data_IF_970622834763
#
_entry.id   IF_970622834763
#
_cell.length_a   1.000
_cell.length_b   1.000
_cell.length_c   1.000
_cell.angle_alpha   90.00
_cell.angle_beta   90.00
_cell.angle_gamma   90.00
#
_symmetry.space_group_name_H-M   'P 1'
#
loop_
_entity.id
_entity.type
_entity.pdbx_description
1 polymer ?
#
# COMPACT_ATOMS: atom_id res chain seq x y z
N UNK A 1 -36.23 -55.33 -1.66
CA UNK A 1 -35.72 -54.30 -2.40
C UNK A 1 -36.71 -53.21 -3.08
N UNK A 2 -36.52 -51.86 -2.90
CA UNK A 2 -36.64 -50.71 -3.30
C UNK A 2 -35.95 -49.44 -2.59
N UNK A 3 -34.66 -48.81 -3.44
CA UNK A 3 -34.22 -47.72 -3.43
C UNK A 3 -34.53 -46.79 -4.14
N UNK A 4 -35.36 -45.67 -3.49
CA UNK A 4 -35.28 -44.35 -3.86
C UNK A 4 -33.95 -43.86 -4.39
N UNK A 5 -33.57 -43.22 -4.92
CA UNK A 5 -32.72 -42.18 -5.61
C UNK A 5 -33.33 -41.07 -5.17
N UNK A 6 -32.55 -40.42 -4.39
CA UNK A 6 -32.63 -39.06 -4.08
C UNK A 6 -31.65 -38.32 -4.75
N UNK A 7 -31.75 -37.47 -5.79
CA UNK A 7 -30.83 -36.56 -6.66
C UNK A 7 -31.06 -35.19 -5.98
N UNK A 8 -30.19 -34.98 -5.50
CA UNK A 8 -29.93 -33.40 -4.78
C UNK A 8 -28.90 -33.14 -5.61
N UNK A 9 -29.22 -32.21 -6.45
CA UNK A 9 -28.80 -31.05 -7.55
C UNK A 9 -28.28 -29.72 -6.96
N UNK A 10 -26.78 -30.05 -6.59
CA UNK A 10 -25.76 -29.02 -5.77
C UNK A 10 -25.14 -28.75 -6.79
N UNK A 11 -26.00 -27.57 -7.51
CA UNK A 11 -25.78 -26.32 -8.25
C UNK A 11 -24.40 -25.32 -7.66
N UNK A 12 -22.94 -25.34 -8.01
CA UNK A 12 -22.58 -24.49 -7.32
C UNK A 12 -22.41 -23.46 -7.62
N UNK A 13 -22.50 -22.56 -6.62
CA UNK A 13 -22.48 -20.94 -6.80
C UNK A 13 -21.26 -20.43 -7.29
N UNK A 14 -21.19 -20.27 -8.26
CA UNK A 14 -19.75 -19.89 -9.03
C UNK A 14 -19.32 -18.21 -8.60
N UNK A 15 -19.60 -17.43 -7.23
CA UNK A 15 -19.16 -16.04 -7.33
C UNK A 15 -18.23 -15.74 -8.30
N UNK A 16 -18.98 -14.95 -9.24
CA UNK A 16 -17.86 -14.57 -10.11
C UNK A 16 -17.42 -13.06 -9.32
N UNK A 17 -16.40 -13.34 -8.82
CA UNK A 17 -15.56 -12.03 -8.51
C UNK A 17 -15.10 -11.06 -9.66
N UNK A 18 -16.23 -10.18 -9.72
CA UNK A 18 -16.07 -9.35 -10.81
C UNK A 18 -14.55 -8.75 -10.52
N UNK A 19 -13.47 -8.81 -11.54
CA UNK A 19 -12.38 -8.09 -11.48
C UNK A 19 -12.44 -6.98 -11.46
N UNK A 20 -12.26 -6.54 -10.41
CA UNK A 20 -12.10 -4.85 -10.19
C UNK A 20 -11.46 -4.25 -11.00
N UNK A 21 -11.44 -3.34 -12.06
CA UNK A 21 -10.66 -2.58 -12.70
C UNK A 21 -9.82 -1.67 -11.74
N UNK A 22 -8.24 -1.72 -11.91
CA UNK A 22 -6.78 -0.93 -11.00
C UNK A 22 -7.84 0.71 -11.70
N UNK A 23 -8.36 0.84 -9.90
CA UNK A 23 -8.62 2.56 -9.49
C UNK A 23 -7.73 3.41 -10.46
N UNK A 24 -8.70 4.49 -11.19
CA UNK A 24 -8.12 5.75 -11.83
C UNK A 24 -7.24 6.52 -10.86
N UNK A 25 -6.71 7.30 -11.27
CA UNK A 25 -5.10 8.08 -10.39
C UNK A 25 -6.34 8.85 -9.52
N UNK A 26 -7.28 9.59 -10.62
CA UNK A 26 -8.78 10.00 -9.67
C UNK A 26 -9.27 9.69 -8.80
N UNK A 27 -9.63 8.48 -8.93
CA UNK A 27 -10.55 7.76 -7.55
C UNK A 27 -9.16 7.62 -6.70
N UNK A 28 -8.29 7.10 -7.02
CA UNK A 28 -7.41 7.27 -6.03
C UNK A 28 -7.06 8.68 -5.33
N UNK A 29 -6.67 9.89 -5.91
CA UNK A 29 -6.55 10.87 -5.47
C UNK A 29 -7.19 11.00 -4.50
N UNK A 30 -9.21 11.35 -5.20
CA UNK A 30 -10.00 12.07 -4.23
C UNK A 30 -10.11 10.83 -2.54
N UNK A 31 -9.44 9.50 -3.01
CA UNK A 31 -10.12 8.67 -1.20
C UNK A 31 -8.84 9.16 -0.48
N UNK A 32 -7.56 9.50 -1.45
CA UNK A 32 -6.93 9.91 -0.16
C UNK A 32 -6.82 11.19 0.44
N UNK A 33 -7.02 12.61 -0.47
CA UNK A 33 -7.62 13.54 -0.16
C UNK A 33 -8.62 13.75 1.03
N UNK A 34 -9.65 13.08 0.80
CA UNK A 34 -10.91 12.83 1.77
C UNK A 34 -10.04 12.18 3.24
N UNK A 35 -8.73 11.89 3.11
CA UNK A 35 -8.51 10.52 4.26
C UNK A 35 -9.31 9.72 4.01
N UNK A 36 -9.62 8.86 3.39
CA UNK A 36 -10.20 7.64 3.35
C UNK A 36 -8.79 6.60 2.80
N UNK A 37 -7.78 6.57 3.61
CA UNK A 37 -6.77 6.14 3.48
C UNK A 37 -6.48 4.54 3.68
N UNK A 38 -7.53 3.97 4.47
CA UNK A 38 -7.46 2.35 4.44
C UNK A 38 -8.62 2.07 3.41
N UNK A 39 -9.55 2.89 2.85
CA UNK A 39 -10.16 2.28 1.24
C UNK A 39 -9.13 2.54 0.20
N UNK A 40 -8.58 3.07 0.25
CA UNK A 40 -7.57 3.03 -1.17
C UNK A 40 -6.68 2.22 -0.93
N UNK A 41 -5.82 1.68 -0.23
CA UNK A 41 -5.25 0.79 0.48
C UNK A 41 -5.85 -1.00 -0.11
N UNK A 42 -7.05 -1.13 0.47
CA UNK A 42 -8.09 -2.23 0.19
C UNK A 42 -8.31 -2.02 -1.48
N UNK A 43 -8.49 -1.08 -1.83
CA UNK A 43 -8.68 -1.11 -3.49
C UNK A 43 -7.65 -1.52 -3.72
N UNK A 44 -6.54 -1.23 -3.25
CA UNK A 44 -5.27 -1.40 -4.48
C UNK A 44 -4.46 -2.60 -4.05
N UNK A 45 -4.67 -3.12 -2.78
CA UNK A 45 -4.22 -4.66 -2.83
C UNK A 45 -5.35 -5.75 -3.09
N UNK A 46 -6.72 -5.28 -3.50
CA UNK A 46 -7.32 -6.27 -4.07
C UNK A 46 -7.28 -6.12 -5.97
N UNK A 47 -6.68 -5.37 -6.73
CA UNK A 47 -6.56 -4.67 -7.97
C UNK A 47 -5.14 -5.38 -8.47
N UNK A 48 -4.09 -5.02 -7.21
CA UNK A 48 -2.62 -6.08 -7.28
C UNK A 48 -3.01 -7.29 -7.26
N UNK A 49 -3.74 -7.92 -6.59
CA UNK A 49 -4.08 -9.39 -6.82
C UNK A 49 -4.35 -9.94 -7.99
N UNK A 50 -4.38 -9.23 -8.58
CA UNK A 50 -4.59 -9.58 -10.53
C UNK A 50 -3.52 -9.36 -11.21
N UNK A 51 -2.73 -8.66 -10.99
CA UNK A 51 -1.56 -8.89 -11.18
C UNK A 51 -1.08 -8.12 -10.57
N UNK A 52 0.08 -9.00 -10.12
CA UNK A 52 1.24 -9.04 -8.43
C UNK A 52 2.74 -8.23 -9.29
N UNK A 53 2.83 -7.85 -10.41
CA UNK A 53 4.02 -7.69 -10.58
C UNK A 53 3.63 -6.37 -11.95
N UNK A 54 2.75 -5.81 -11.36
CA UNK A 54 2.55 -4.13 -11.93
C UNK A 54 3.08 -3.19 -11.51
N UNK A 55 4.51 -2.67 -11.88
CA UNK A 55 5.55 -1.52 -10.92
C UNK A 55 4.48 -0.12 -10.71
N UNK A 56 2.98 0.11 -11.41
CA UNK A 56 2.65 1.46 -11.26
C UNK A 56 1.72 1.11 -10.04
N UNK A 57 0.99 -0.25 -10.03
CA UNK A 57 0.30 -0.65 -9.11
C UNK A 57 1.13 -0.85 -7.77
N UNK A 58 2.14 -0.84 -7.56
CA UNK A 58 3.04 -1.13 -6.74
C UNK A 58 3.11 -0.08 -6.08
N UNK A 59 3.79 0.90 -7.12
CA UNK A 59 4.13 2.22 -6.64
C UNK A 59 2.26 3.02 -5.65
N UNK A 60 1.60 3.16 -6.93
CA UNK A 60 0.28 3.43 -6.20
C UNK A 60 0.26 2.68 -5.14
N UNK A 61 0.04 1.68 -4.23
CA UNK A 61 -0.09 0.69 -3.26
C UNK A 61 0.86 1.45 -1.92
N UNK A 62 2.38 1.79 -2.31
CA UNK A 62 3.36 2.40 -1.86
C UNK A 62 2.77 3.97 -1.13
N UNK A 63 2.28 4.43 -1.62
CA UNK A 63 1.66 5.47 -1.59
C UNK A 63 0.81 5.43 -0.61
N UNK A 64 -0.64 4.76 -0.83
CA UNK A 64 -1.42 4.44 0.47
C UNK A 64 -0.67 4.00 1.24
N UNK A 65 0.44 3.57 1.47
CA UNK A 65 1.11 2.61 2.99
C UNK A 65 1.69 3.62 3.51
N UNK A 66 2.01 4.47 2.76
CA UNK A 66 3.01 5.76 2.99
C UNK A 66 1.87 6.38 4.16
N UNK A 67 0.89 6.79 3.54
CA UNK A 67 -0.25 7.81 3.84
C UNK A 67 -1.11 7.01 5.08
N UNK A 68 -0.80 5.77 5.02
CA UNK A 68 -1.18 4.58 6.48
C UNK A 68 -0.31 4.89 7.42
N UNK A 69 1.18 5.53 7.26
CA UNK A 69 1.69 5.24 8.49
C UNK A 69 2.98 4.25 8.00
N UNK A 70 2.44 3.37 7.09
CA UNK A 70 3.34 1.91 7.11
C UNK A 70 4.53 2.24 6.36
N UNK A 71 5.18 3.48 6.16
CA UNK A 71 6.09 3.61 5.73
C UNK A 71 7.61 2.49 5.21
N UNK A 72 7.52 1.30 6.11
CA UNK A 72 8.43 0.12 5.66
C UNK A 72 7.74 -1.07 4.60
N UNK A 73 6.25 -0.82 4.75
CA UNK A 73 5.37 -1.78 3.62
C UNK A 73 5.52 -1.31 2.70
N UNK A 74 5.64 0.09 2.83
CA UNK A 74 5.65 1.28 1.19
C UNK A 74 7.23 1.07 0.36
N UNK A 75 7.91 1.28 1.57
CA UNK A 75 9.30 0.95 0.76
C UNK A 75 9.83 -0.63 0.11
N UNK A 76 9.18 -1.76 1.07
CA UNK A 76 9.14 -2.44 0.20
C UNK A 76 8.72 -2.77 -0.98
N UNK A 77 7.39 -2.14 -1.50
CA UNK A 77 6.92 -2.22 -2.82
C UNK A 77 7.34 -1.39 -3.69
N UNK A 78 7.78 0.06 -3.21
CA UNK A 78 8.90 0.55 -4.15
C UNK A 78 10.47 0.16 -4.22
N UNK A 79 10.92 -0.70 -3.49
CA UNK A 79 12.08 -1.37 -3.74
C UNK A 79 11.58 -2.72 -4.92
N UNK A 80 10.39 -2.95 -5.12
CA UNK A 80 9.76 -4.46 -5.71
C UNK A 80 9.32 -3.76 -7.19
N UNK A 81 8.85 -2.66 -7.09
CA UNK A 81 8.49 -1.47 -8.45
C UNK A 81 9.82 -1.34 -8.93
N UNK A 82 10.76 -0.88 -8.39
CA UNK A 82 12.13 -0.20 -8.96
C UNK A 82 12.59 -1.54 -9.84
N UNK A 83 12.65 -2.56 -8.92
CA UNK A 83 13.20 -3.62 -9.36
C UNK A 83 12.27 -3.99 -11.03
N UNK A 84 11.26 -3.90 -11.27
CA UNK A 84 9.95 -4.29 -12.24
C UNK A 84 10.72 -3.39 -13.28
N UNK A 85 10.86 -2.20 -13.11
CA UNK A 85 10.69 -0.82 -13.69
C UNK A 85 11.87 0.01 -13.16
N UNK A 86 13.15 -0.04 -13.58
CA UNK A 86 14.62 0.27 -13.25
C UNK A 86 14.47 1.89 -13.93
N UNK A 87 13.94 2.22 -14.84
CA UNK A 87 14.05 3.41 -15.87
C UNK A 87 12.94 4.22 -15.58
N UNK A 88 12.28 3.76 -14.77
CA UNK A 88 10.95 4.96 -14.46
C UNK A 88 11.08 5.80 -13.05
N UNK A 89 11.31 7.25 -13.57
CA UNK A 89 11.54 8.05 -12.75
C UNK A 89 11.01 8.21 -11.42
N UNK A 90 9.60 8.09 -11.79
CA UNK A 90 8.47 8.45 -10.61
C UNK A 90 8.79 7.26 -9.52
N UNK A 91 9.11 6.02 -9.93
CA UNK A 91 9.25 4.96 -9.01
C UNK A 91 10.62 5.47 -8.50
N UNK A 92 11.54 5.78 -8.74
CA UNK A 92 13.08 5.69 -7.96
C UNK A 92 12.74 7.19 -7.41
N UNK A 93 12.56 8.37 -7.76
CA UNK A 93 12.05 9.53 -7.04
C UNK A 93 11.30 8.99 -5.57
N UNK A 94 10.21 8.32 -5.68
CA UNK A 94 9.29 7.93 -4.73
C UNK A 94 10.55 7.27 -3.89
N UNK A 95 11.40 6.17 -4.38
CA UNK A 95 11.77 5.46 -3.21
C UNK A 95 12.95 6.19 -2.87
N UNK A 96 13.75 6.90 -3.15
CA UNK A 96 14.84 7.61 -3.07
C UNK A 96 14.48 8.63 -1.55
N UNK A 97 13.04 9.70 -1.91
CA UNK A 97 12.68 10.45 -1.07
C UNK A 97 12.08 9.46 0.64
N UNK A 98 11.56 8.50 0.19
CA UNK A 98 11.13 7.68 1.23
C UNK A 98 12.16 7.03 2.16
N UNK A 99 13.37 6.43 1.66
CA UNK A 99 14.50 6.18 1.90
C UNK A 99 15.26 7.51 2.84
N UNK A 100 15.26 8.47 2.15
CA UNK A 100 15.88 9.94 3.02
C UNK A 100 14.93 10.30 4.48
N UNK A 101 13.55 9.94 4.32
CA UNK A 101 12.80 10.07 5.24
C UNK A 101 13.33 9.13 6.24
N UNK A 102 12.77 8.19 6.06
CA UNK A 102 13.01 6.96 7.02
C UNK A 102 14.79 7.56 7.40
N UNK A 103 15.43 7.54 6.69
CA UNK A 103 17.30 7.73 7.35
C UNK A 103 17.10 8.73 8.19
N UNK A 104 16.70 10.15 7.75
CA UNK A 104 16.53 11.46 8.67
C UNK A 104 15.52 10.98 10.34
N UNK A 105 14.69 10.40 10.26
CA UNK A 105 13.93 9.73 11.01
C UNK A 105 14.50 8.95 12.04
N UNK A 106 15.42 7.60 11.72
CA UNK A 106 15.89 6.83 12.54
C UNK A 106 17.58 8.21 13.12
N UNK A 107 18.39 8.54 12.39
CA UNK A 107 18.53 9.64 13.12
C UNK A 107 18.17 9.98 13.72
N UNK A 108 17.30 11.06 13.94
CA UNK A 108 16.64 12.69 14.78
C UNK A 108 15.77 11.47 15.66
N UNK A 109 15.62 10.28 15.79
CA UNK A 109 15.00 9.74 17.13
C UNK A 109 15.59 9.21 17.59
N UNK A 110 16.90 8.62 17.03
CA UNK A 110 18.05 8.35 18.01
C UNK A 110 19.13 9.69 18.74
N UNK A 111 19.21 10.57 18.11
CA UNK A 111 19.36 11.87 19.00
C UNK A 111 18.53 11.97 20.33
N UNK A 112 17.15 12.22 19.64
CA UNK A 112 16.35 12.25 20.62
C UNK A 112 16.00 11.26 22.00
N UNK A 113 16.37 10.15 21.62
CA UNK A 113 15.96 9.02 22.76
C UNK A 113 17.78 9.17 23.62
N UNK A 114 18.94 9.51 22.60
CA UNK A 114 19.93 10.15 23.59
C UNK A 114 19.65 11.15 24.73
N UNK A 115 19.01 11.82 24.59
CA UNK A 115 18.76 12.99 25.16
C UNK A 115 17.41 13.32 25.98
N UNK A 116 16.57 12.06 25.74
CA UNK A 116 14.97 12.65 26.52
C UNK A 116 14.84 11.60 26.97
N UNK A 117 15.09 11.67 28.61
CA UNK A 117 14.28 10.65 30.09
C UNK A 117 12.93 10.21 28.99
N UNK A 118 13.59 8.37 29.38
CA UNK A 118 12.72 7.27 28.79
C UNK A 118 10.97 7.62 28.69
N UNK A 119 10.68 8.46 29.96
CA UNK A 119 9.39 8.69 30.10
C UNK A 119 8.22 9.66 29.16
N UNK A 120 9.44 10.58 28.07
CA UNK A 120 8.85 12.10 27.54
C UNK A 120 8.70 11.56 25.90
N UNK A 121 8.99 10.49 25.17
CA UNK A 121 8.82 10.35 23.84
C UNK A 121 7.78 10.56 22.98
N UNK A 122 7.51 11.51 22.25
CA UNK A 122 6.78 11.32 21.21
C UNK A 122 5.40 10.19 20.75
N UNK A 123 4.19 9.65 21.26
CA UNK A 123 3.80 8.80 20.81
C UNK A 123 3.41 8.82 19.48
N UNK A 124 3.70 9.40 18.41
CA UNK A 124 3.38 9.15 17.38
C UNK A 124 4.35 10.44 15.97
N UNK A 125 4.32 9.96 15.39
CA UNK A 125 5.91 10.00 14.59
C UNK A 125 5.07 11.33 13.60
N UNK A 126 5.27 12.54 13.00
CA UNK A 126 5.04 13.37 11.97
C UNK A 126 4.65 12.04 10.55
N UNK A 127 3.79 12.66 9.78
CA UNK A 127 3.35 12.12 8.61
C UNK A 127 4.63 11.64 7.56
N UNK A 128 4.81 10.77 6.71
CA UNK A 128 5.85 10.35 5.80
C UNK A 128 5.52 11.89 4.63
N UNK A 129 6.77 12.09 3.90
CA UNK A 129 6.61 13.10 2.86
C UNK A 129 5.19 12.47 2.05
N UNK A 130 4.81 13.25 0.83
CA UNK A 130 4.22 12.59 -0.47
C UNK A 130 4.77 12.83 -0.85
N UNK A 131 4.65 11.41 -1.79
CA UNK A 131 5.23 10.50 -2.53
C UNK A 131 5.08 10.90 -4.26
N UNK A 132 4.20 12.47 -4.16
CA UNK A 132 3.76 12.59 -5.57
C UNK A 132 4.42 14.37 -5.60
N UNK A 133 4.56 14.72 -6.59
CA UNK A 133 4.71 16.10 -7.06
C UNK A 133 3.32 16.76 -6.51
N UNK A 134 3.62 17.90 -5.88
CA UNK A 134 2.91 19.36 -6.47
C UNK A 134 3.74 20.12 -7.25
#
# INVERSE_FOLDING_TARGET
MKTWFIAVLLLPLAAFAQSAAAPSSAQLQSLLENGQVTQAVNTLENTLGDNPFDPVQLNNLAVARSRDGDVYAALELLDRAARLAPDQAVILDNRTKLREWIAARIGANKQQLDTVAVDRLPSQLPDPPPLWGE
#
